data_IF_799201247695
#
_entry.id   IF_799201247695
#
_cell.length_a   1.000
_cell.length_b   1.000
_cell.length_c   1.000
_cell.angle_alpha   90.00
_cell.angle_beta   90.00
_cell.angle_gamma   90.00
#
_symmetry.space_group_name_H-M   'P 1'
#
loop_
_entity.id
_entity.type
_entity.pdbx_description
1 polymer ?
#
# COMPACT_ATOMS: atom_id res chain seq x y z
N UNK A 1 8.97 5.40 -20.81
CA UNK A 1 9.61 4.31 -19.79
C UNK A 1 8.52 4.31 -18.31
N UNK A 2 8.43 3.46 -18.13
CA UNK A 2 7.60 3.80 -16.91
C UNK A 2 8.91 3.68 -15.58
N UNK A 3 9.29 4.59 -14.55
CA UNK A 3 9.66 4.76 -13.51
C UNK A 3 9.09 4.04 -12.37
N UNK A 4 8.56 3.05 -12.76
CA UNK A 4 7.80 2.69 -11.44
C UNK A 4 8.18 0.77 -11.38
N UNK A 5 8.07 0.73 -9.75
CA UNK A 5 9.01 -0.64 -9.33
C UNK A 5 7.88 -1.24 -9.10
N UNK A 6 7.54 -2.59 -9.59
CA UNK A 6 6.09 -3.47 -9.56
C UNK A 6 6.77 -4.65 -9.07
N UNK A 7 5.40 -5.29 -8.61
CA UNK A 7 5.05 -7.18 -8.42
C UNK A 7 6.05 -7.72 -9.45
N UNK A 8 5.87 -7.12 -10.67
CA UNK A 8 6.95 -7.83 -11.71
C UNK A 8 8.10 -7.85 -11.56
N UNK A 9 8.86 -7.04 -11.01
CA UNK A 9 10.02 -6.81 -10.45
C UNK A 9 11.01 -7.73 -9.62
N UNK A 10 9.91 -8.31 -8.69
CA UNK A 10 10.11 -9.05 -7.33
C UNK A 10 11.15 -10.17 -8.41
N UNK A 11 11.12 -11.22 -8.69
CA UNK A 11 11.75 -12.33 -8.94
C UNK A 11 12.73 -11.76 -9.10
N UNK A 12 13.12 -10.70 -10.44
CA UNK A 12 14.44 -10.56 -10.77
C UNK A 12 15.48 -9.58 -9.44
N UNK A 13 14.84 -9.12 -8.44
CA UNK A 13 15.40 -8.62 -7.45
C UNK A 13 15.73 -9.26 -6.37
N UNK A 14 14.89 -10.46 -5.84
CA UNK A 14 15.40 -11.15 -5.51
C UNK A 14 16.39 -12.08 -5.55
N UNK A 15 16.72 -12.23 -6.81
CA UNK A 15 17.39 -13.60 -7.30
C UNK A 15 18.81 -12.97 -7.49
N UNK A 16 18.86 -11.41 -7.83
CA UNK A 16 19.92 -10.86 -8.00
C UNK A 16 20.25 -10.39 -6.63
N UNK A 17 19.85 -9.79 -5.42
CA UNK A 17 20.34 -9.90 -3.68
C UNK A 17 20.57 -10.91 -3.31
N UNK A 18 19.93 -12.41 -3.49
CA UNK A 18 20.15 -13.93 -2.84
C UNK A 18 21.58 -14.24 -3.32
N UNK A 19 21.90 -13.76 -4.22
CA UNK A 19 22.85 -14.09 -5.46
C UNK A 19 24.52 -13.18 -4.85
N UNK A 20 24.49 -12.18 -4.02
CA UNK A 20 25.45 -11.28 -4.34
C UNK A 20 26.68 -12.31 -3.40
N UNK A 21 27.86 -12.15 -3.50
CA UNK A 21 29.11 -12.34 -2.49
C UNK A 21 28.99 -11.75 -1.21
N UNK A 22 29.09 -12.97 -0.24
CA UNK A 22 29.07 -12.31 1.40
C UNK A 22 30.65 -11.07 1.50
N UNK A 23 30.31 -10.34 2.28
CA UNK A 23 31.34 -9.20 2.74
C UNK A 23 31.16 -8.34 1.23
N UNK A 24 29.97 -7.89 0.99
CA UNK A 24 30.06 -7.20 -0.58
C UNK A 24 29.30 -5.84 0.18
N UNK A 25 29.53 -4.47 -1.10
CA UNK A 25 28.91 -3.46 -0.65
C UNK A 25 27.73 -3.18 -1.49
N UNK A 26 26.92 -2.72 -1.39
CA UNK A 26 25.40 -2.70 -2.60
C UNK A 26 24.37 -1.46 -1.85
N UNK A 27 24.71 -0.39 -2.82
CA UNK A 27 23.93 0.69 -2.77
C UNK A 27 22.34 0.62 -4.12
N UNK A 28 20.97 0.74 -3.71
CA UNK A 28 20.44 0.98 -4.41
C UNK A 28 19.68 2.55 -4.23
N UNK A 29 19.92 2.64 -5.80
CA UNK A 29 19.64 3.93 -5.70
C UNK A 29 18.17 4.23 -6.20
N UNK A 30 17.16 4.57 -5.65
CA UNK A 30 16.34 4.80 -5.87
C UNK A 30 15.93 6.32 -6.24
N UNK A 31 16.81 7.20 -6.66
CA UNK A 31 16.33 8.87 -7.36
C UNK A 31 15.81 9.02 -8.43
N UNK A 32 15.77 7.77 -10.18
CA UNK A 32 14.86 8.37 -10.67
C UNK A 32 13.49 7.39 -10.52
N UNK A 33 13.82 6.63 -9.43
CA UNK A 33 12.22 5.91 -9.17
C UNK A 33 10.86 7.16 -9.16
N UNK A 34 9.89 6.58 -9.88
CA UNK A 34 8.53 7.53 -9.80
C UNK A 34 7.59 6.65 -8.37
N UNK A 35 7.70 5.71 -8.51
CA UNK A 35 7.16 4.80 -7.96
C UNK A 35 7.54 3.34 -7.41
N UNK A 36 7.11 3.19 -6.07
CA UNK A 36 8.02 1.59 -5.67
C UNK A 36 7.10 0.59 -4.63
N UNK A 37 6.55 -0.40 -4.98
CA UNK A 37 5.23 -0.61 -4.55
C UNK A 37 5.89 -1.16 -3.28
N UNK A 38 4.44 -1.27 -1.68
CA UNK A 38 5.05 -1.43 -0.57
C UNK A 38 5.83 -2.67 -0.48
N UNK A 39 5.42 -3.82 -1.31
CA UNK A 39 6.54 -5.27 -0.76
C UNK A 39 7.76 -4.79 -1.32
N UNK A 40 7.71 -4.63 -2.18
CA UNK A 40 9.53 -4.14 -2.32
C UNK A 40 9.86 -3.72 -1.80
N UNK A 41 9.72 -2.80 -0.86
CA UNK A 41 10.30 -2.00 0.50
C UNK A 41 10.10 -3.12 1.36
N UNK A 42 9.34 -3.89 1.47
CA UNK A 42 9.37 -4.92 2.53
C UNK A 42 10.45 -6.14 2.40
N UNK A 43 10.79 -6.02 0.84
CA UNK A 43 11.86 -7.46 0.30
C UNK A 43 13.25 -6.69 0.98
N UNK A 44 13.10 -5.01 0.72
CA UNK A 44 14.60 -4.53 1.16
C UNK A 44 15.00 -4.59 2.41
N UNK A 45 13.82 -4.14 2.74
CA UNK A 45 14.16 -4.30 4.93
C UNK A 45 14.26 -5.67 5.00
N UNK A 46 13.67 -6.62 4.81
CA UNK A 46 13.78 -7.88 4.89
C UNK A 46 15.12 -9.12 4.83
N UNK A 47 15.81 -8.02 3.06
CA UNK A 47 17.28 -8.73 3.01
C UNK A 47 18.32 -7.89 3.97
N UNK A 48 17.69 -6.63 3.99
CA UNK A 48 19.04 -6.06 4.85
C UNK A 48 19.03 -6.62 6.55
N UNK A 49 17.67 -6.76 7.43
CA UNK A 49 17.76 -7.19 8.43
C UNK A 49 18.24 -8.71 8.60
N UNK A 50 18.35 -9.70 7.31
CA UNK A 50 18.23 -10.73 7.82
C UNK A 50 19.56 -11.21 6.83
N UNK A 51 19.45 -11.47 6.04
CA UNK A 51 20.43 -12.19 4.82
C UNK A 51 21.83 -11.47 4.83
N UNK A 52 21.60 -9.94 4.44
CA UNK A 52 22.70 -8.98 4.35
C UNK A 52 23.74 -9.06 5.44
N UNK A 53 23.13 -9.12 6.82
CA UNK A 53 23.26 -9.35 8.07
C UNK A 53 24.36 -10.38 8.59
N UNK A 54 23.43 -11.75 7.83
CA UNK A 54 24.17 -13.02 8.24
C UNK A 54 25.48 -12.84 7.07
N UNK A 55 25.92 -12.32 6.22
CA UNK A 55 26.59 -12.72 4.95
C UNK A 55 27.34 -11.52 4.92
N UNK A 56 27.57 -10.37 6.39
CA UNK A 56 28.14 -9.35 6.38
C UNK A 56 28.19 -8.28 4.92
N UNK A 57 27.35 -8.21 4.51
CA UNK A 57 26.57 -7.43 3.56
C UNK A 57 26.01 -6.08 3.66
N UNK A 58 27.49 -4.93 3.60
CA UNK A 58 26.98 -3.57 3.46
C UNK A 58 25.53 -3.26 2.62
N UNK A 59 24.50 -3.12 3.21
CA UNK A 59 23.27 -2.38 2.30
C UNK A 59 22.28 -1.36 2.78
N UNK A 60 22.79 -0.40 1.71
CA UNK A 60 21.89 1.38 1.35
C UNK A 60 21.03 0.90 0.74
N UNK A 61 20.26 2.09 0.64
CA UNK A 61 18.93 2.13 0.00
C UNK A 61 19.47 4.19 0.02
N UNK A 62 19.38 4.53 -1.46
CA UNK A 62 19.51 6.08 -1.46
C UNK A 62 18.09 6.72 -2.19
N UNK A 63 17.85 8.01 -2.27
CA UNK A 63 17.00 8.11 -3.34
C UNK A 63 15.44 8.55 -3.03
N UNK A 64 15.14 7.51 -1.90
CA UNK A 64 13.54 7.10 -1.80
C UNK A 64 12.90 8.54 -1.29
N UNK A 65 11.92 8.76 -2.01
CA UNK A 65 10.93 10.05 -1.84
C UNK A 65 10.50 9.73 -0.47
N UNK A 66 10.32 11.20 0.15
CA UNK A 66 9.48 11.43 1.30
C UNK A 66 8.23 10.32 1.43
N UNK A 67 7.35 10.33 0.77
CA UNK A 67 6.12 9.48 0.97
C UNK A 67 6.41 8.15 1.52
N UNK A 68 7.53 7.49 1.38
CA UNK A 68 8.08 5.93 1.73
C UNK A 68 8.60 6.35 3.44
N UNK A 69 8.93 7.41 4.04
CA UNK A 69 8.77 7.50 5.17
C UNK A 69 7.90 6.78 5.85
N UNK A 70 8.48 5.47 6.93
CA UNK A 70 7.41 4.29 7.65
C UNK A 70 5.98 5.43 8.43
N UNK A 71 5.06 5.52 7.91
CA UNK A 71 3.56 6.44 8.15
C UNK A 71 3.20 5.18 9.17
N UNK A 72 3.42 5.47 10.19
CA UNK A 72 2.51 5.41 11.51
C UNK A 72 1.74 3.96 11.37
N UNK A 73 1.83 2.73 11.84
CA UNK A 73 1.44 1.52 11.65
C UNK A 73 -0.60 2.15 11.97
N UNK A 74 -0.99 1.84 11.18
CA UNK A 74 -2.53 2.46 10.96
C UNK A 74 -3.18 1.30 12.19
N UNK A 75 -3.04 1.64 13.30
CA UNK A 75 -3.98 1.10 14.20
C UNK A 75 -5.33 0.92 13.37
N UNK A 76 -5.55 -0.35 13.23
CA UNK A 76 -7.07 -0.64 12.78
C UNK A 76 -7.87 -0.98 13.80
N UNK A 77 -8.22 0.63 13.87
CA UNK A 77 -9.09 0.06 14.87
C UNK A 77 -10.60 -0.41 14.88
N UNK A 78 -10.16 -1.59 15.58
CA UNK A 78 -10.71 -2.71 15.77
C UNK A 78 -12.29 -2.73 15.73
N UNK A 79 -12.72 -1.39 15.96
CA UNK A 79 -13.95 -0.58 16.60
C UNK A 79 -14.70 -1.09 15.67
N UNK A 80 -14.47 -1.15 13.99
CA UNK A 80 -15.27 -1.16 13.02
C UNK A 80 -15.40 -2.73 12.42
N UNK A 81 -14.69 -3.60 12.92
CA UNK A 81 -15.14 -4.76 12.85
C UNK A 81 -16.33 -5.26 13.81
N UNK A 82 -17.48 -4.62 13.08
CA UNK A 82 -18.95 -4.52 13.82
C UNK A 82 -18.77 -6.30 13.93
N UNK A 83 -18.58 -7.14 15.12
CA UNK A 83 -19.11 -8.24 15.22
C UNK A 83 -20.37 -8.47 15.00
N UNK A 84 -19.86 -9.53 14.21
CA UNK A 84 -21.25 -9.90 13.30
C UNK A 84 -21.50 -10.87 13.64
N UNK A 85 -22.02 -10.85 14.62
CA UNK A 85 -22.85 -11.81 15.77
C UNK A 85 -24.56 -12.00 14.91
N UNK A 86 -24.74 -11.03 14.40
CA UNK A 86 -26.25 -10.88 13.27
C UNK A 86 -26.01 -11.87 12.19
N UNK A 87 -24.79 -12.25 11.85
CA UNK A 87 -24.79 -13.12 10.87
C UNK A 87 -24.32 -15.50 10.83
N UNK A 88 -25.22 -15.37 11.59
CA UNK A 88 -25.32 -16.85 12.58
C UNK A 88 -25.97 -17.55 11.66
N UNK A 89 -26.81 -17.33 10.63
CA UNK A 89 -27.64 -17.99 9.84
C UNK A 89 -26.87 -18.60 8.51
N UNK A 90 -27.50 -19.24 7.64
CA UNK A 90 -26.71 -19.43 6.02
C UNK A 90 -27.96 -18.37 5.37
N UNK A 91 -29.50 -18.16 5.80
CA UNK A 91 -30.44 -17.13 5.11
C UNK A 91 -29.69 -15.91 5.20
N UNK A 92 -29.33 -15.50 6.65
CA UNK A 92 -28.58 -14.07 6.58
C UNK A 92 -27.48 -13.67 5.86
N UNK A 93 -26.86 -14.65 6.00
CA UNK A 93 -25.58 -14.61 4.85
C UNK A 93 -26.26 -14.28 3.19
N UNK A 94 -27.07 -15.30 2.85
CA UNK A 94 -27.66 -14.85 1.81
C UNK A 94 -28.12 -13.46 1.60
N UNK A 95 -28.88 -13.17 2.63
CA UNK A 95 -29.39 -12.03 1.86
C UNK A 95 -28.74 -10.51 2.51
N UNK A 96 -27.75 -11.26 2.93
CA UNK A 96 -26.41 -10.16 2.99
C UNK A 96 -25.57 -9.47 1.82
N UNK A 97 -25.28 -11.12 1.47
CA UNK A 97 -24.33 -11.14 0.13
C UNK A 97 -25.60 -10.73 -1.01
N UNK A 98 -26.45 -10.48 -1.46
CA UNK A 98 -27.72 -10.21 -1.58
C UNK A 98 -27.86 -8.88 -2.13
N UNK A 99 -27.98 -8.39 -0.99
CA UNK A 99 -28.03 -6.51 -0.17
C UNK A 99 -27.35 -6.12 -1.37
N UNK A 100 -25.81 -6.73 -0.19
CA UNK A 100 -24.02 -5.97 -0.63
C UNK A 100 -24.09 -6.02 -2.61
N UNK A 101 -24.56 -7.05 -3.41
CA UNK A 101 -24.45 -7.18 -4.41
C UNK A 101 -25.36 -5.94 -5.37
N UNK A 102 -26.63 -5.80 -4.77
CA UNK A 102 -27.69 -4.57 -4.93
C UNK A 102 -27.42 -3.60 -5.02
N UNK A 103 -26.31 -2.89 -4.04
CA UNK A 103 -25.80 -1.98 -3.78
C UNK A 103 -24.96 -1.28 -4.40
N UNK A 104 -24.05 -2.48 -5.22
CA UNK A 104 -22.69 -2.36 -5.97
C UNK A 104 -23.33 -1.97 -7.52
N UNK A 105 -24.43 -2.68 -7.57
CA UNK A 105 -25.04 -2.70 -9.47
C UNK A 105 -25.86 -0.96 -9.73
N UNK A 106 -25.90 -0.59 -7.91
CA UNK A 106 -27.18 1.02 -7.63
C UNK A 106 -26.18 1.81 -7.69
N UNK A 107 -24.89 1.71 -7.61
CA UNK A 107 -23.47 2.89 -7.33
C UNK A 107 -23.38 3.13 -5.91
N UNK A 108 -24.00 2.73 -4.90
CA UNK A 108 -24.16 2.84 -2.98
C UNK A 108 -23.31 2.11 -2.52
N UNK A 109 -21.80 2.57 -2.93
CA UNK A 109 -20.78 1.89 -2.36
C UNK A 109 -20.35 2.44 -1.09
N UNK A 110 -20.43 1.44 -0.25
CA UNK A 110 -20.23 1.37 1.52
C UNK A 110 -19.06 1.02 1.46
N UNK A 111 -18.05 1.66 0.31
CA UNK A 111 -16.38 1.23 0.70
C UNK A 111 -15.17 2.64 1.21
N UNK A 112 -14.87 2.07 1.73
CA UNK A 112 -13.47 3.11 2.84
C UNK A 112 -12.77 3.41 1.59
N UNK A 113 -12.57 3.24 0.66
CA UNK A 113 -11.86 3.59 -0.52
C UNK A 113 -12.74 4.77 -1.35
N UNK A 114 -13.79 4.57 -1.35
CA UNK A 114 -15.24 5.76 -2.13
C UNK A 114 -15.40 6.82 -1.09
N UNK A 115 -15.50 6.85 0.40
CA UNK A 115 -15.48 7.80 1.35
C UNK A 115 -13.90 8.53 1.34
N UNK A 116 -12.97 7.71 1.30
CA UNK A 116 -11.83 8.72 1.03
C UNK A 116 -11.78 9.57 -0.35
N UNK A 117 -11.89 9.19 -1.61
CA UNK A 117 -11.90 9.91 -2.24
C UNK A 117 -13.23 10.81 -2.04
N UNK A 118 -14.56 10.88 -1.99
CA UNK A 118 -15.19 11.55 -1.40
C UNK A 118 -15.09 13.18 -0.45
N UNK A 119 -14.05 12.85 0.40
CA UNK A 119 -13.26 13.52 1.27
C UNK A 119 -11.93 14.52 0.68
N UNK A 120 -11.57 13.34 -0.65
CA UNK A 120 -9.98 14.69 -1.56
C UNK A 120 -11.21 15.45 -2.71
N UNK A 121 -12.15 14.98 -3.04
CA UNK A 121 -13.36 15.74 -4.47
C UNK A 121 -13.83 17.18 -3.29
N UNK A 122 -14.16 16.64 -2.27
CA UNK A 122 -15.27 17.69 -1.58
C UNK A 122 -14.44 18.93 -0.87
N UNK A 123 -13.36 18.39 -0.16
CA UNK A 123 -11.97 19.92 0.18
C UNK A 123 -11.67 20.41 -1.20
N UNK A 124 -11.39 19.71 -2.09
CA UNK A 124 -10.90 20.53 -3.82
C UNK A 124 -12.18 21.13 -4.21
N UNK A 125 -13.45 20.34 -3.83
CA UNK A 125 -14.61 21.33 -4.74
C UNK A 125 -15.25 22.62 -3.88
N UNK A 126 -14.65 22.85 -2.18
CA UNK A 126 -14.96 23.67 -1.51
C UNK A 126 -13.68 24.66 -1.62
N UNK A 127 -12.51 24.40 -2.43
CA UNK A 127 -11.63 25.64 -2.14
C UNK A 127 -11.52 26.44 -3.17
N UNK A 128 -12.01 25.58 -4.81
CA UNK A 128 -12.45 25.98 -6.33
C UNK A 128 -13.82 26.99 -6.34
N UNK A 129 -14.56 27.16 -5.19
CA UNK A 129 -15.67 27.97 -5.18
C UNK A 129 -15.34 29.13 -4.55
N UNK A 130 -14.24 29.01 -3.84
CA UNK A 130 -13.86 30.26 -2.95
C UNK A 130 -13.02 31.40 -3.97
N UNK A 131 -12.63 30.97 -5.04
CA UNK A 131 -11.42 31.49 -6.04
C UNK A 131 -12.63 31.99 -7.29
N UNK A 132 -13.82 32.04 -7.44
CA UNK A 132 -14.85 32.60 -8.02
C UNK A 132 -15.35 33.46 -7.92
N UNK A 133 -14.93 34.38 -6.38
CA UNK A 133 -16.05 35.22 -6.05
C UNK A 133 -15.16 36.53 -5.30
N UNK A 134 -13.90 37.07 -5.99
CA UNK A 134 -13.08 37.94 -5.78
C UNK A 134 -12.71 38.55 -6.86
#
# INVERSE_FOLDING_TARGET
MSNEVSFLNKPAIKSTLWNLPKGTKVIIDASFSSYIEPDILEIFEDYKHTFAKENNIEFNIIGLGDNYSPKKIIKIDRKNSQDRNDLKSPQKILDFLTEGNKRYIDGDLVSRRFQNKNLKTSSKMLLWQWWLTV
#
